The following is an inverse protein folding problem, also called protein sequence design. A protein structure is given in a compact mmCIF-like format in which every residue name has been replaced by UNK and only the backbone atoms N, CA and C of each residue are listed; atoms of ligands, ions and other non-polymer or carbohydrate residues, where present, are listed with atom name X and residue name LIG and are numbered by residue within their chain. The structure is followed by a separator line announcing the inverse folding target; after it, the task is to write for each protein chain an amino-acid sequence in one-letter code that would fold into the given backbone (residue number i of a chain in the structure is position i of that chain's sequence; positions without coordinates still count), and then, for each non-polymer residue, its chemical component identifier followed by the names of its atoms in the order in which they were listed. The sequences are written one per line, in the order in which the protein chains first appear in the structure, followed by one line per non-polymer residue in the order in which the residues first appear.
data_IF_438012130199
#
_entry.id   IF_438012130199
#
_cell.length_a   1.000
_cell.length_b   1.000
_cell.length_c   1.000
_cell.angle_alpha   90.00
_cell.angle_beta   90.00
_cell.angle_gamma   90.00
#
_symmetry.space_group_name_H-M   'P 1'
#
loop_
_entity.id
_entity.type
_entity.pdbx_description
1 polymer ?
#
# COMPACT_ATOMS: atom_id res chain seq x y z
N UNK A 1 -1.82 -9.44 -56.55
CA UNK A 1 -2.71 -10.87 -56.70
C UNK A 1 -2.71 -11.04 -57.56
N UNK A 2 -2.31 -12.39 -58.76
CA UNK A 2 -2.54 -12.43 -59.66
C UNK A 2 -4.53 -12.27 -60.55
N UNK A 3 -4.73 -12.13 -61.74
CA UNK A 3 -5.96 -12.20 -62.03
C UNK A 3 -6.94 -13.83 -62.03
N UNK A 4 -5.86 -14.35 -62.23
CA UNK A 4 -5.96 -15.88 -62.10
C UNK A 4 -6.57 -16.80 -60.06
N UNK A 5 -6.01 -16.16 -59.30
CA UNK A 5 -5.72 -16.39 -58.14
C UNK A 5 -7.51 -15.51 -57.69
N UNK A 6 -7.22 -14.50 -58.11
CA UNK A 6 -8.82 -13.94 -57.49
C UNK A 6 -10.20 -14.45 -58.23
N UNK A 7 -10.12 -14.76 -59.44
CA UNK A 7 -10.97 -15.74 -60.09
C UNK A 7 -11.32 -16.92 -59.41
N UNK A 8 -10.42 -17.97 -59.05
CA UNK A 8 -10.38 -19.07 -57.97
C UNK A 8 -10.80 -18.85 -56.19
N UNK A 9 -10.76 -17.53 -55.84
CA UNK A 9 -11.17 -16.92 -54.66
C UNK A 9 -12.77 -16.98 -54.78
N UNK A 10 -12.69 -15.92 -56.11
CA UNK A 10 -14.52 -16.19 -56.00
C UNK A 10 -15.26 -17.09 -56.20
N UNK A 11 -14.52 -18.35 -56.84
CA UNK A 11 -15.34 -19.60 -56.68
C UNK A 11 -15.76 -20.33 -55.53
N UNK A 12 -15.25 -19.83 -54.55
CA UNK A 12 -14.81 -20.50 -52.98
C UNK A 12 -16.56 -20.25 -52.28
N UNK A 13 -16.63 -21.11 -51.39
CA UNK A 13 -18.04 -20.81 -50.46
C UNK A 13 -17.73 -19.24 -49.69
N UNK A 14 -18.19 -18.73 -49.04
CA UNK A 14 -17.92 -17.92 -48.14
C UNK A 14 -17.03 -18.24 -46.88
N UNK A 15 -17.72 -19.37 -46.80
CA UNK A 15 -16.30 -20.05 -45.42
C UNK A 15 -15.57 -20.20 -45.49
N UNK A 16 -15.20 -21.11 -46.91
CA UNK A 16 -14.08 -21.15 -47.60
C UNK A 16 -13.07 -20.11 -47.62
N UNK A 17 -13.81 -19.41 -48.09
CA UNK A 17 -12.98 -17.95 -48.52
C UNK A 17 -12.23 -17.38 -47.20
N UNK A 18 -13.10 -17.23 -46.33
CA UNK A 18 -12.81 -16.58 -44.94
C UNK A 18 -11.94 -16.85 -44.40
N UNK A 19 -11.91 -19.14 -44.09
CA UNK A 19 -10.63 -19.60 -43.85
C UNK A 19 -9.48 -19.59 -44.69
N UNK A 20 -9.36 -19.15 -45.74
CA UNK A 20 -8.17 -18.82 -46.79
C UNK A 20 -7.61 -17.57 -46.50
N UNK A 21 -8.65 -16.31 -46.62
CA UNK A 21 -7.90 -15.10 -46.32
C UNK A 21 -7.25 -15.00 -44.71
N UNK A 22 -7.93 -15.77 -43.40
CA UNK A 22 -7.12 -15.85 -42.19
C UNK A 22 -5.67 -16.52 -42.71
N UNK A 23 -6.14 -17.55 -42.71
CA UNK A 23 -4.68 -18.50 -43.11
C UNK A 23 -3.58 -17.60 -43.89
N UNK A 24 -3.53 -16.90 -44.65
CA UNK A 24 -3.31 -16.04 -45.73
C UNK A 24 -2.62 -15.30 -44.91
N UNK A 25 -3.39 -14.26 -43.74
CA UNK A 25 -2.99 -13.48 -42.57
C UNK A 25 -2.18 -13.67 -41.91
N UNK A 26 -2.39 -15.01 -41.46
CA UNK A 26 -1.68 -15.64 -40.08
C UNK A 26 0.22 -16.02 -40.72
N UNK A 27 -0.12 -16.86 -42.40
CA UNK A 27 0.82 -17.07 -43.04
C UNK A 27 1.93 -15.71 -43.37
N UNK A 28 1.26 -14.61 -44.14
CA UNK A 28 2.30 -13.06 -43.95
C UNK A 28 2.63 -12.60 -42.76
N UNK A 29 1.91 -12.79 -41.52
CA UNK A 29 2.40 -12.65 -40.38
C UNK A 29 3.64 -13.19 -40.02
N UNK A 30 3.32 -14.85 -40.06
CA UNK A 30 5.10 -15.33 -39.27
C UNK A 30 5.76 -15.12 -40.26
N UNK A 31 5.69 -15.26 -41.98
CA UNK A 31 7.30 -14.40 -42.91
C UNK A 31 7.52 -13.60 -42.23
N UNK A 32 6.47 -12.18 -41.93
CA UNK A 32 6.84 -10.97 -41.20
C UNK A 32 7.56 -11.45 -40.09
N UNK A 33 7.51 -12.17 -39.14
CA UNK A 33 7.96 -12.39 -37.98
C UNK A 33 9.32 -13.27 -38.15
N UNK A 34 9.80 -14.13 -38.92
CA UNK A 34 11.51 -14.87 -39.53
C UNK A 34 11.88 -13.99 -40.77
N UNK A 35 11.33 -13.01 -41.11
CA UNK A 35 12.38 -11.88 -41.66
C UNK A 35 12.81 -10.73 -40.50
N UNK A 36 12.04 -10.84 -39.37
CA UNK A 36 12.32 -9.27 -38.50
C UNK A 36 13.49 -10.07 -37.26
N UNK A 37 13.79 -11.45 -37.74
CA UNK A 37 15.02 -12.13 -36.81
C UNK A 37 16.14 -11.90 -37.00
N UNK A 38 17.05 -11.54 -38.73
CA UNK A 38 17.86 -10.89 -39.08
C UNK A 38 18.21 -9.90 -39.05
N UNK A 39 16.73 -8.40 -38.61
CA UNK A 39 17.26 -7.24 -38.77
C UNK A 39 16.45 -6.57 -37.50
N UNK A 40 17.50 -6.86 -36.55
CA UNK A 40 17.05 -5.93 -35.15
C UNK A 40 16.67 -4.79 -34.66
N UNK A 41 16.82 -3.74 -35.89
CA UNK A 41 17.04 -2.43 -35.53
C UNK A 41 15.99 -1.81 -36.05
N UNK A 42 15.10 -2.01 -36.90
CA UNK A 42 13.99 -0.94 -37.21
C UNK A 42 12.74 -1.50 -37.04
N UNK A 43 12.11 -1.33 -36.08
CA UNK A 43 10.89 -1.34 -35.76
C UNK A 43 10.14 -0.26 -36.48
N UNK A 44 9.05 -0.73 -37.53
CA UNK A 44 8.71 0.35 -38.37
C UNK A 44 7.03 0.79 -37.35
N UNK A 45 6.54 -0.08 -36.25
CA UNK A 45 5.92 1.00 -35.19
C UNK A 45 6.34 1.41 -34.17
N UNK A 46 7.71 1.84 -34.03
CA UNK A 46 8.52 2.45 -33.17
C UNK A 46 7.43 4.00 -32.98
N UNK A 47 6.89 4.51 -34.22
CA UNK A 47 6.78 5.87 -34.07
C UNK A 47 4.84 6.02 -34.12
N UNK A 48 4.48 4.59 -33.50
CA UNK A 48 2.96 4.69 -33.64
C UNK A 48 2.66 4.62 -32.09
N UNK A 49 1.53 5.56 -31.73
CA UNK A 49 1.31 5.46 -30.33
C UNK A 49 0.32 4.45 -30.39
N UNK A 50 -0.08 3.22 -29.43
CA UNK A 50 -1.37 2.46 -29.06
C UNK A 50 -2.67 3.35 -28.86
N UNK A 51 -3.44 2.91 -29.46
CA UNK A 51 -4.84 3.51 -28.08
C UNK A 51 -4.17 3.31 -26.52
N UNK A 52 -3.56 2.56 -25.85
CA UNK A 52 -2.73 2.41 -24.70
C UNK A 52 -2.11 3.45 -24.17
N UNK A 53 -1.25 3.95 -24.98
CA UNK A 53 -0.07 4.85 -25.40
C UNK A 53 -0.79 6.40 -25.26
N UNK A 54 -1.56 6.84 -25.71
CA UNK A 54 -2.46 7.88 -25.78
C UNK A 54 -3.22 7.68 -24.67
N UNK A 55 -4.08 6.99 -24.40
CA UNK A 55 -4.90 6.92 -23.03
C UNK A 55 -3.95 6.91 -21.83
N UNK A 56 -2.70 6.50 -22.15
CA UNK A 56 -1.59 7.12 -20.76
C UNK A 56 -1.15 8.47 -20.69
N UNK A 57 -1.04 8.77 -21.98
CA UNK A 57 -0.30 10.16 -22.34
C UNK A 57 -1.38 11.58 -21.65
N UNK A 58 -2.59 11.20 -22.18
CA UNK A 58 -4.12 12.42 -22.08
C UNK A 58 -4.81 12.01 -20.90
N UNK A 59 -4.58 11.04 -19.81
CA UNK A 59 -5.38 10.30 -19.59
C UNK A 59 -5.05 11.27 -17.67
N UNK A 60 -6.74 12.03 -17.03
CA UNK A 60 -6.46 12.80 -16.29
C UNK A 60 -7.61 12.09 -14.86
N UNK A 61 -6.49 11.87 -13.71
CA UNK A 61 -7.42 10.79 -12.65
C UNK A 61 -8.68 11.65 -12.07
N UNK A 62 -8.43 12.99 -12.17
CA UNK A 62 -9.71 14.21 -11.68
C UNK A 62 -9.71 14.51 -13.11
N UNK A 63 -10.92 14.90 -13.93
CA UNK A 63 -11.38 15.95 -15.10
C UNK A 63 -12.31 17.28 -14.13
N UNK A 64 -11.91 18.61 -14.51
CA UNK A 64 -12.63 19.51 -14.15
C UNK A 64 -14.04 19.80 -15.14
N UNK A 65 -15.23 19.52 -14.88
CA UNK A 65 -16.93 19.42 -15.34
C UNK A 65 -16.72 20.89 -16.51
N UNK A 66 -16.43 21.39 -15.96
CA UNK A 66 -16.58 23.29 -16.55
C UNK A 66 -15.85 23.40 -17.06
N UNK A 67 -14.79 22.79 -17.67
CA UNK A 67 -13.67 22.77 -18.78
C UNK A 67 -13.73 21.79 -19.79
N UNK A 68 -14.77 21.09 -19.84
CA UNK A 68 -14.90 19.74 -21.14
C UNK A 68 -16.32 20.41 -21.57
N UNK A 69 -16.98 20.51 -21.03
CA UNK A 69 -18.37 21.16 -21.19
C UNK A 69 -18.41 21.81 -22.75
N UNK A 70 -19.06 21.05 -24.11
CA UNK A 70 -19.42 21.07 -25.23
C UNK A 70 -20.13 22.55 -25.30
N UNK A 71 -20.91 22.53 -24.68
CA UNK A 71 -21.87 24.24 -24.59
C UNK A 71 -21.17 25.43 -24.22
N UNK A 72 -19.68 25.44 -24.16
CA UNK A 72 -19.70 26.64 -23.51
C UNK A 72 -18.00 27.22 -23.41
N UNK A 73 -17.50 27.16 -24.90
CA UNK A 73 -16.31 28.04 -25.64
C UNK A 73 -15.05 27.89 -25.03
N UNK A 74 -14.25 26.43 -24.91
CA UNK A 74 -13.11 26.24 -24.57
C UNK A 74 -12.53 25.20 -26.05
N UNK A 75 -11.73 25.30 -26.48
CA UNK A 75 -11.10 24.33 -27.61
C UNK A 75 -11.88 22.92 -28.21
N UNK A 76 -11.91 23.05 -29.12
CA UNK A 76 -11.94 21.87 -30.21
C UNK A 76 -10.82 20.53 -29.45
N UNK A 77 -11.50 20.08 -28.26
CA UNK A 77 -10.78 18.57 -27.48
C UNK A 77 -9.68 18.10 -28.98
N UNK A 78 -8.77 17.38 -29.10
CA UNK A 78 -7.79 16.88 -29.74
C UNK A 78 -8.71 15.09 -29.71
N UNK A 79 -8.52 14.42 -30.75
CA UNK A 79 -8.94 13.23 -31.09
C UNK A 79 -8.56 12.08 -29.57
N UNK A 80 -7.12 12.51 -29.31
CA UNK A 80 -6.76 11.82 -27.95
C UNK A 80 -7.25 12.04 -26.95
N UNK A 81 -7.43 13.60 -26.71
CA UNK A 81 -8.21 14.08 -25.49
C UNK A 81 -9.59 13.62 -25.48
N UNK A 82 -10.56 13.44 -26.30
CA UNK A 82 -11.94 13.01 -26.56
C UNK A 82 -11.83 11.76 -26.49
N UNK A 83 -10.61 10.60 -26.82
CA UNK A 83 -10.40 9.30 -26.31
C UNK A 83 -10.50 9.09 -24.88
N UNK A 84 -9.26 10.03 -24.03
CA UNK A 84 -8.85 10.08 -22.82
C UNK A 84 -10.59 10.13 -21.66
N UNK A 85 -11.37 11.16 -22.25
CA UNK A 85 -12.14 11.97 -21.80
C UNK A 85 -13.35 10.80 -21.62
N UNK A 86 -13.89 10.28 -22.65
CA UNK A 86 -14.49 9.06 -23.22
C UNK A 86 -14.39 7.32 -22.45
N UNK A 87 -12.97 7.45 -22.01
CA UNK A 87 -12.64 6.36 -20.93
C UNK A 87 -13.04 6.66 -19.58
N UNK A 88 -12.43 7.84 -19.09
CA UNK A 88 -12.90 8.44 -17.99
C UNK A 88 -14.25 8.64 -17.54
N UNK A 89 -14.99 8.80 -18.38
CA UNK A 89 -16.53 8.87 -18.19
C UNK A 89 -17.49 7.66 -18.13
N UNK A 90 -16.74 6.48 -18.64
CA UNK A 90 -16.90 4.69 -17.80
C UNK A 90 -16.72 4.96 -16.68
N UNK A 91 -15.70 5.39 -16.11
CA UNK A 91 -15.55 5.18 -15.03
C UNK A 91 -15.93 5.70 -13.98
N UNK A 92 -16.39 4.83 -12.82
CA UNK A 92 -17.04 5.16 -11.42
C UNK A 92 -16.57 5.59 -10.49
N UNK A 93 -16.72 7.18 -9.75
CA UNK A 93 -15.54 7.88 -9.27
C UNK A 93 -16.17 7.84 -7.70
N UNK A 94 -16.81 7.43 -7.31
CA UNK A 94 -17.64 7.23 -5.96
C UNK A 94 -16.48 6.63 -4.93
N UNK A 95 -15.72 5.49 -5.38
CA UNK A 95 -15.13 4.72 -4.41
C UNK A 95 -13.70 3.90 -5.69
N UNK A 96 -12.33 4.26 -4.89
CA UNK A 96 -11.72 3.77 -5.58
C UNK A 96 -10.91 2.00 -5.09
N UNK A 97 -10.66 2.01 -6.01
CA UNK A 97 -9.54 0.31 -6.04
C UNK A 97 -8.26 0.57 -5.36
N UNK A 98 -8.06 0.01 -4.46
CA UNK A 98 -6.42 0.30 -4.20
C UNK A 98 -5.66 -1.17 -3.86
N UNK A 99 -4.23 -0.70 -4.13
CA UNK A 99 -3.33 -1.47 -4.37
C UNK A 99 -2.31 -1.52 -3.09
N UNK A 100 -2.55 -2.18 -2.26
CA UNK A 100 -1.64 -2.25 -0.89
C UNK A 100 -0.67 -2.89 -0.97
N UNK A 101 0.14 -3.64 -2.15
CA UNK A 101 1.03 -4.40 -2.26
C UNK A 101 2.27 -3.97 -1.62
N UNK A 102 2.32 -2.97 -1.92
CA UNK A 102 3.90 -1.68 -1.18
C UNK A 102 3.41 -1.17 0.10
N UNK A 103 2.46 -1.46 1.07
CA UNK A 103 2.10 -1.22 2.58
C UNK A 103 3.28 -0.81 3.12
N UNK A 104 4.36 -1.71 3.03
CA UNK A 104 5.58 -1.44 3.90
C UNK A 104 6.64 -0.51 3.69
N UNK A 105 6.76 0.25 2.49
CA UNK A 105 7.22 1.00 2.03
C UNK A 105 6.28 2.76 2.16
N UNK A 106 5.14 2.33 2.46
CA UNK A 106 4.20 3.37 2.72
C UNK A 106 3.35 3.97 0.99
N UNK A 107 4.04 3.17 0.33
CA UNK A 107 3.61 3.39 -0.84
C UNK A 107 2.45 3.10 -1.74
N UNK A 108 0.96 3.56 -1.74
CA UNK A 108 -0.16 2.66 -2.28
C UNK A 108 -0.64 2.86 -3.91
N UNK A 109 -1.30 2.34 -4.35
CA UNK A 109 -1.66 2.65 -5.77
C UNK A 109 -2.94 2.76 -5.76
N UNK A 110 -3.88 3.69 -6.08
CA UNK A 110 -5.49 3.55 -6.76
C UNK A 110 -5.18 4.04 -7.79
N UNK A 111 -6.32 3.63 -8.03
CA UNK A 111 -7.41 3.60 -9.50
C UNK A 111 -9.33 3.54 -9.31
N UNK A 112 -9.79 4.29 -10.41
CA UNK A 112 -11.27 4.47 -10.17
C UNK A 112 -12.16 3.29 -10.59
N UNK A 113 -13.28 2.85 -9.95
CA UNK A 113 -13.86 1.64 -10.57
C UNK A 113 -14.26 1.38 -12.00
N UNK A 114 -13.98 0.12 -12.61
CA UNK A 114 -15.03 -0.07 -13.94
C UNK A 114 -16.17 -0.47 -13.40
N UNK A 115 -16.85 -1.04 -14.49
CA UNK A 115 -18.70 -1.30 -14.79
C UNK A 115 -18.66 -2.54 -14.20
N UNK A 116 -17.61 -3.34 -14.21
CA UNK A 116 -17.91 -4.65 -13.81
C UNK A 116 -17.88 -4.97 -12.30
N UNK A 117 -16.23 -3.87 -11.74
CA UNK A 117 -16.36 -4.16 -10.35
C UNK A 117 -17.63 -3.55 -9.61
N UNK A 118 -18.04 -2.36 -9.99
CA UNK A 118 -19.34 -1.68 -9.41
C UNK A 118 -20.42 -2.69 -9.83
N UNK A 119 -21.04 -3.54 -10.96
CA UNK A 119 -22.10 -4.55 -10.84
C UNK A 119 -21.87 -5.81 -9.98
N UNK A 120 -20.59 -5.87 -10.06
CA UNK A 120 -20.27 -7.32 -8.25
C UNK A 120 -19.78 -6.51 -7.22
N UNK A 121 -20.28 -5.59 -7.04
CA UNK A 121 -20.29 -4.77 -5.58
C UNK A 121 -18.81 -4.44 -5.35
N UNK A 122 -17.36 -4.59 -5.83
CA UNK A 122 -16.50 -4.74 -5.86
C UNK A 122 -16.02 -2.59 -5.34
N UNK A 123 -15.01 -2.86 -3.83
CA UNK A 123 -15.32 -2.51 -3.44
C UNK A 123 -16.19 -1.24 -2.54
N UNK A 124 -17.45 -1.38 -2.78
CA UNK A 124 -18.43 -1.16 -1.74
C UNK A 124 -19.06 -2.33 -0.93
N UNK A 125 -19.07 -3.57 -1.39
CA UNK A 125 -19.94 -4.27 -0.66
C UNK A 125 -18.99 -5.42 -0.62
N UNK A 126 -17.89 -5.46 -0.93
CA UNK A 126 -16.77 -6.11 -0.84
C UNK A 126 -15.40 -5.25 -0.52
N UNK A 127 -14.15 -5.74 -0.50
CA UNK A 127 -12.77 -5.16 0.39
C UNK A 127 -12.13 -5.06 -1.00
N UNK A 128 -12.32 -2.91 -1.43
CA UNK A 128 -11.71 -2.20 -2.38
C UNK A 128 -10.05 -2.75 -2.74
N UNK A 129 -8.91 -3.50 -2.03
CA UNK A 129 -7.80 -3.50 -1.73
C UNK A 129 -7.91 -4.57 -3.46
N UNK A 130 -6.54 -4.73 -4.00
CA UNK A 130 -6.70 -5.60 -5.40
C UNK A 130 -6.61 -6.93 -4.86
N UNK A 131 -5.71 -7.43 -4.09
CA UNK A 131 -5.33 -8.21 -3.67
C UNK A 131 -5.43 -8.95 -1.79
N UNK A 132 -6.95 -8.68 -2.15
CA UNK A 132 -7.46 -9.18 -0.84
C UNK A 132 -8.04 -10.68 -0.85
N UNK A 133 -7.03 -11.53 0.55
CA UNK A 133 -7.39 -13.08 0.57
C UNK A 133 -8.76 -13.01 1.10
N UNK A 134 -9.37 -12.03 1.78
CA UNK A 134 -10.30 -12.31 2.38
C UNK A 134 -11.41 -11.81 1.75
N UNK A 135 -11.98 -11.43 0.37
CA UNK A 135 -12.72 -11.35 -0.11
C UNK A 135 -13.93 -11.71 -0.04
N UNK A 136 -14.13 -13.50 -0.05
CA UNK A 136 -15.26 -13.63 0.34
C UNK A 136 -15.65 -14.46 1.07
N UNK A 137 -15.04 -14.07 2.59
CA UNK A 137 -14.82 -14.64 3.86
C UNK A 137 -15.33 -12.83 4.71
N UNK A 138 -15.17 -11.84 4.20
CA UNK A 138 -15.57 -10.61 4.88
C UNK A 138 -16.85 -10.45 5.25
N UNK A 139 -18.01 -10.22 6.35
CA UNK A 139 -19.06 -9.94 6.26
C UNK A 139 -18.67 -8.00 5.55
N UNK A 140 -20.16 -7.72 5.27
CA UNK A 140 -20.16 -6.43 4.39
C UNK A 140 -20.12 -5.43 5.65
N UNK A 141 -20.89 -5.82 6.66
CA UNK A 141 -21.17 -5.36 7.54
C UNK A 141 -19.52 -4.65 8.72
N UNK A 142 -18.44 -5.66 8.19
CA UNK A 142 -17.25 -5.18 9.23
C UNK A 142 -16.14 -4.57 8.30
N UNK A 143 -16.90 -3.76 6.76
CA UNK A 143 -16.40 -2.98 6.01
C UNK A 143 -16.38 -1.52 6.49
N UNK A 144 -15.15 -0.66 6.37
CA UNK A 144 -15.64 0.39 6.74
C UNK A 144 -14.42 1.28 5.18
N UNK A 145 -15.36 2.65 5.58
CA UNK A 145 -14.99 3.21 4.43
C UNK A 145 -13.77 4.23 5.21
N UNK A 146 -12.99 4.74 4.05
CA UNK A 146 -11.45 5.44 4.66
C UNK A 146 -11.44 6.24 3.32
N UNK A 147 -11.09 7.78 3.77
CA UNK A 147 -10.39 8.96 2.88
C UNK A 147 -9.29 8.82 2.95
N UNK A 148 -8.47 9.09 1.94
CA UNK A 148 -6.93 8.54 1.82
C UNK A 148 -6.20 9.70 0.70
N UNK A 149 -5.89 10.33 1.49
CA UNK A 149 -4.90 11.49 0.70
C UNK A 149 -3.90 10.70 -0.39
N UNK A 150 -4.31 10.99 -1.65
CA UNK A 150 -3.58 9.87 -2.74
C UNK A 150 -2.66 11.35 -3.78
N UNK A 151 -1.63 11.35 -2.78
CA UNK A 151 -0.79 12.11 -4.33
C UNK A 151 -0.29 11.34 -5.32
N UNK A 152 -0.27 12.38 -6.48
CA UNK A 152 0.01 11.50 -7.81
C UNK A 152 0.74 12.78 -8.80
N UNK A 153 1.55 12.14 -9.36
CA UNK A 153 1.65 13.33 -10.66
C UNK A 153 1.05 13.22 -12.13
N UNK A 154 0.47 14.25 -12.51
CA UNK A 154 -0.45 14.23 -13.98
C UNK A 154 0.62 15.61 -14.57
N UNK A 155 0.54 16.11 -15.90
CA UNK A 155 1.09 16.84 -16.51
C UNK A 155 2.58 17.03 -16.13
N UNK A 156 3.19 16.46 -15.57
CA UNK A 156 4.38 17.20 -14.88
C UNK A 156 4.01 17.64 -13.21
N UNK A 157 2.95 17.94 -12.87
CA UNK A 157 2.72 18.84 -11.74
C UNK A 157 1.95 17.60 -10.60
N UNK A 158 2.63 18.05 -8.89
CA UNK A 158 2.10 16.82 -8.23
C UNK A 158 1.00 17.39 -7.78
N UNK A 159 -0.26 16.46 -7.56
CA UNK A 159 -1.49 16.78 -7.56
C UNK A 159 -1.98 15.73 -6.11
N UNK A 160 -2.96 16.58 -5.02
CA UNK A 160 -3.07 15.63 -3.97
C UNK A 160 -4.60 15.38 -4.13
N UNK A 161 -5.23 14.27 -4.07
CA UNK A 161 -7.30 14.15 -4.03
C UNK A 161 -7.08 13.35 -2.87
N UNK A 162 -8.51 13.71 -2.14
CA UNK A 162 -9.01 12.89 -1.04
C UNK A 162 -9.54 11.74 -1.79
N UNK A 163 -9.51 10.36 -1.87
CA UNK A 163 -10.36 9.42 -2.71
C UNK A 163 -10.75 8.57 -1.35
N UNK A 164 -12.23 8.13 -1.52
CA UNK A 164 -12.92 7.09 -0.71
C UNK A 164 -12.83 5.72 -1.21
N UNK A 165 -12.09 5.04 -0.01
CA UNK A 165 -12.14 3.19 -0.43
C UNK A 165 -12.77 2.96 0.91
N UNK A 166 -13.51 1.18 0.29
CA UNK A 166 -13.62 0.58 1.34
C UNK A 166 -13.10 -0.69 1.63
N UNK A 167 -12.79 -1.33 3.00
CA UNK A 167 -11.51 -1.65 3.43
C UNK A 167 -11.99 -2.83 4.27
N UNK A 168 -11.74 -3.96 4.38
CA UNK A 168 -11.64 -4.89 5.60
C UNK A 168 -10.55 -4.89 6.35
N UNK A 169 -11.42 -5.60 7.53
CA UNK A 169 -10.14 -5.04 8.75
C UNK A 169 -8.80 -5.46 8.53
N UNK A 170 -8.77 -6.58 7.96
CA UNK A 170 -7.06 -6.90 7.33
C UNK A 170 -6.68 -5.94 6.75
N UNK A 171 -6.88 -5.71 5.46
CA UNK A 171 -6.26 -4.19 4.50
C UNK A 171 -6.64 -3.05 5.64
N UNK A 172 -7.34 -2.21 6.25
CA UNK A 172 -7.64 -1.27 6.83
C UNK A 172 -6.30 -1.14 7.96
N UNK A 173 -5.38 -2.46 8.16
CA UNK A 173 -4.37 -2.21 8.91
C UNK A 173 -3.29 -2.29 8.33
N UNK A 174 -3.21 -2.66 6.85
CA UNK A 174 -2.03 -2.28 5.77
C UNK A 174 -2.35 -1.16 5.46
N UNK A 175 -3.34 -0.90 5.57
CA UNK A 175 -3.22 0.80 4.81
C UNK A 175 -2.70 2.14 6.02
N UNK A 176 -2.96 1.13 7.24
CA UNK A 176 -2.41 2.12 8.43
C UNK A 176 -0.96 1.89 9.05
N UNK A 177 -0.07 0.74 8.31
CA UNK A 177 0.84 0.13 8.63
C UNK A 177 1.81 0.89 9.53
N UNK A 178 2.51 2.01 8.57
CA UNK A 178 3.49 2.68 9.04
C UNK A 178 3.09 3.61 10.73
N UNK A 179 1.53 3.79 10.26
CA UNK A 179 1.32 4.42 11.83
C UNK A 179 1.08 3.30 13.32
N UNK A 180 0.49 2.09 12.41
CA UNK A 180 0.96 1.34 14.34
C UNK A 180 2.13 1.04 14.19
N UNK A 181 3.28 0.90 13.26
CA UNK A 181 4.41 0.40 13.38
C UNK A 181 4.77 1.59 14.63
N UNK A 182 5.03 3.13 13.96
CA UNK A 182 5.23 3.94 14.70
C UNK A 182 4.25 4.15 16.03
N UNK A 183 3.47 4.27 16.48
CA UNK A 183 2.64 4.16 17.84
C UNK A 183 2.78 3.01 19.08
N UNK A 184 3.20 1.93 17.81
CA UNK A 184 3.93 0.99 18.88
C UNK A 184 5.57 0.86 19.53
N UNK A 185 6.08 1.51 18.56
CA UNK A 185 7.51 1.96 19.05
C UNK A 185 7.64 2.98 20.10
N UNK A 186 6.34 4.22 19.84
CA UNK A 186 6.16 5.04 21.10
C UNK A 186 5.41 4.92 22.58
N UNK A 187 4.83 3.51 21.78
CA UNK A 187 4.22 3.00 23.30
C UNK A 187 5.39 2.32 24.27
N UNK A 188 6.21 1.45 23.57
CA UNK A 188 7.08 0.67 24.31
C UNK A 188 8.33 1.60 25.19
N UNK A 189 8.59 2.72 24.43
CA UNK A 189 9.44 3.90 24.76
C UNK A 189 9.21 4.13 25.81
N UNK A 190 7.35 4.69 25.89
CA UNK A 190 6.81 5.30 27.01
C UNK A 190 6.73 4.18 28.33
N UNK A 191 6.35 3.06 28.31
CA UNK A 191 6.42 2.04 29.26
C UNK A 191 8.49 2.06 29.45
N UNK A 192 9.16 1.65 28.84
CA UNK A 192 10.31 1.67 29.44
C UNK A 192 10.85 2.72 30.59
N UNK A 193 10.19 3.96 29.92
CA UNK A 193 11.28 5.41 31.03
C UNK A 193 10.04 5.34 31.93
N UNK A 194 8.46 4.33 32.25
CA UNK A 194 7.88 4.50 33.37
C UNK A 194 8.38 3.45 34.59
N UNK A 195 9.25 2.18 34.10
CA UNK A 195 9.62 1.35 34.50
C UNK A 195 10.98 1.76 35.24
N UNK A 196 11.71 2.41 34.46
CA UNK A 196 12.93 3.32 35.42
C UNK A 196 12.47 4.23 36.34
N UNK A 197 11.70 5.05 36.17
CA UNK A 197 11.41 5.97 36.80
C UNK A 197 10.65 4.94 38.41
N UNK A 198 9.49 4.17 38.11
CA UNK A 198 9.70 3.17 39.31
C UNK A 198 10.63 2.68 39.85
N UNK A 199 11.79 2.59 39.25
CA UNK A 199 13.24 1.76 40.02
C UNK A 199 13.80 2.88 40.51
N UNK A 200 14.02 3.77 40.03
CA UNK A 200 14.65 4.93 40.66
C UNK A 200 13.94 5.52 42.11
N UNK A 201 12.61 5.57 41.93
CA UNK A 201 11.63 5.98 43.18
C UNK A 201 11.87 4.96 44.14
N UNK A 202 11.91 3.52 43.75
CA UNK A 202 12.20 1.97 44.73
C UNK A 202 13.77 2.56 45.25
N UNK A 203 14.91 2.64 44.46
CA UNK A 203 16.29 3.05 44.95
C UNK A 203 16.18 4.34 45.60
N UNK A 204 15.35 5.29 45.91
CA UNK A 204 15.32 6.25 46.83
C UNK A 204 15.01 6.00 48.00
N UNK A 205 13.77 5.10 47.96
CA UNK A 205 13.03 4.66 49.68
C UNK A 205 14.08 3.75 49.80
N UNK A 206 14.88 3.18 49.25
CA UNK A 206 15.81 2.07 50.35
C UNK A 206 17.16 2.98 50.63
N UNK A 207 17.37 3.92 49.86
CA UNK A 207 18.21 4.76 50.23
C UNK A 207 18.11 5.48 52.08
N UNK A 208 16.98 6.01 51.68
CA UNK A 208 16.28 6.55 53.00
C UNK A 208 15.86 5.82 53.87
N UNK A 209 15.54 4.23 53.93
CA UNK A 209 15.32 3.42 54.87
C UNK A 209 16.76 2.85 55.58
N UNK A 210 17.90 2.91 54.88
CA UNK A 210 19.20 2.73 55.40
C UNK A 210 19.99 4.20 56.14
N UNK A 211 19.54 4.88 55.77
CA UNK A 211 19.99 6.40 56.37
C UNK A 211 19.07 6.47 57.71
N UNK A 212 17.66 6.48 57.87
CA UNK A 212 16.92 6.08 58.98
C UNK A 212 17.64 5.05 60.11
N UNK A 213 18.09 3.64 59.57
CA UNK A 213 18.62 2.98 60.36
C UNK A 213 19.89 3.43 60.99
N UNK A 214 21.02 4.32 60.21
CA UNK A 214 22.18 4.67 60.32
C UNK A 214 21.96 5.21 61.63
N UNK A 215 21.06 6.09 61.54
CA UNK A 215 20.45 7.47 62.51
C UNK A 215 20.08 6.96 64.09
N UNK A 216 18.99 6.08 64.48
CA UNK A 216 19.31 4.98 65.57
C UNK A 216 20.30 4.25 66.14
N UNK A 217 21.34 4.29 65.32
CA UNK A 217 23.18 3.65 65.65
C UNK A 217 23.93 4.26 66.23
N UNK A 218 23.68 5.30 66.87
CA UNK A 218 24.52 6.30 67.30
C UNK A 218 24.83 5.45 68.66
N UNK A 219 24.88 4.71 69.29
CA UNK A 219 25.38 4.18 70.60
C UNK A 219 26.56 2.87 69.98
N UNK A 220 27.87 3.41 69.97
CA UNK A 220 28.85 2.23 70.30
C UNK A 220 29.25 1.34 68.51
N UNK A 221 30.53 2.07 68.26
CA UNK A 221 31.58 1.12 68.22
C UNK A 221 31.74 0.50 66.82
N UNK A 222 33.36 1.13 66.49
CA UNK A 222 34.52 0.24 65.76
C UNK A 222 34.50 -0.08 64.23
N UNK A 223 35.48 0.27 63.43
CA UNK A 223 36.36 -0.18 62.30
C UNK A 223 35.96 -1.45 61.85
N UNK A 224 35.92 -1.54 60.19
CA UNK A 224 36.83 -1.73 59.24
C UNK A 224 36.63 -2.05 57.56
N UNK A 225 37.68 -1.44 57.23
CA UNK A 225 38.10 -1.31 55.63
C UNK A 225 37.47 -2.09 54.35
N UNK A 226 36.97 -2.03 53.80
CA UNK A 226 37.88 -2.34 52.30
C UNK A 226 37.78 -2.24 50.95
N UNK A 227 38.44 -1.67 50.17
CA UNK A 227 38.99 -1.31 48.77
C UNK A 227 37.71 -1.85 47.51
N UNK A 228 37.92 -0.63 46.57
CA UNK A 228 38.07 -0.53 45.04
C UNK A 228 37.14 -1.33 44.81
N UNK A 229 36.22 -0.95 43.27
CA UNK A 229 37.27 -0.11 42.26
C UNK A 229 36.08 -0.11 41.23
N UNK A 230 36.28 1.54 40.30
CA UNK A 230 35.72 1.97 39.48
C UNK A 230 36.10 1.26 38.03
N UNK A 231 34.70 0.94 37.23
CA UNK A 231 35.61 0.69 35.78
C UNK A 231 33.87 1.15 34.93
N UNK A 232 34.37 2.08 34.36
CA UNK A 232 33.30 2.77 32.91
C UNK A 232 33.51 1.66 31.96
N UNK A 233 32.15 1.32 30.99
CA UNK A 233 32.43 1.25 29.56
C UNK A 233 30.75 1.26 29.15
N UNK A 234 31.10 2.53 28.09
CA UNK A 234 30.44 2.27 26.93
C UNK A 234 29.38 2.15 26.45
N UNK A 235 28.18 2.80 26.07
CA UNK A 235 27.46 2.30 25.00
C UNK A 235 27.75 2.36 23.82
N UNK A 236 27.73 0.95 23.10
CA UNK A 236 27.65 0.96 22.02
C UNK A 236 26.55 -0.02 21.23
N UNK A 237 26.05 0.53 19.92
CA UNK A 237 24.61 -0.13 19.31
C UNK A 237 25.13 -1.32 19.42
N UNK A 238 23.31 -2.02 19.79
CA UNK A 238 23.35 -3.57 18.37
C UNK A 238 21.99 -3.81 17.65
N UNK A 239 22.49 -4.22 16.90
CA UNK A 239 21.73 -4.47 15.41
C UNK A 239 21.17 -6.02 16.04
N UNK A 240 20.24 -6.31 14.92
CA UNK A 240 19.38 -7.34 14.81
C UNK A 240 19.82 -8.75 15.11
N UNK A 241 19.12 -9.79 15.90
CA UNK A 241 19.00 -10.65 16.36
C UNK A 241 19.73 -11.94 16.13
N UNK A 242 20.01 -12.93 17.06
CA UNK A 242 19.95 -14.14 17.12
C UNK A 242 19.12 -14.43 18.06
N UNK A 243 18.62 -15.68 18.15
CA UNK A 243 17.06 -16.51 18.80
C UNK A 243 18.61 -17.47 20.13
N UNK A 244 18.31 -17.17 21.16
CA UNK A 244 18.44 -18.18 22.33
C UNK A 244 18.21 -16.95 23.63
N UNK A 245 17.38 -17.27 24.25
CA UNK A 245 16.69 -16.47 25.59
C UNK A 245 15.22 -16.46 25.63
N UNK A 246 14.26 -17.76 25.27
CA UNK A 246 13.29 -17.48 25.56
C UNK A 246 12.12 -17.45 26.60
N UNK A 247 13.27 -17.27 27.97
CA UNK A 247 11.99 -17.92 29.00
C UNK A 247 11.38 -16.80 29.75
N UNK A 248 12.78 -15.64 30.24
CA UNK A 248 12.31 -14.70 30.53
C UNK A 248 11.94 -13.64 30.03
N UNK A 249 11.93 -13.59 28.55
CA UNK A 249 11.73 -12.40 27.51
C UNK A 249 10.43 -12.59 27.07
N UNK A 250 9.52 -13.99 27.17
CA UNK A 250 8.56 -14.49 26.80
C UNK A 250 7.59 -13.88 27.98
N UNK A 251 7.99 -13.96 29.10
CA UNK A 251 7.37 -13.61 30.23
C UNK A 251 6.68 -12.01 30.22
N UNK A 252 7.95 -11.64 30.22
CA UNK A 252 7.54 -9.45 29.57
C UNK A 252 6.74 -9.27 28.40
N UNK A 253 6.95 -10.24 27.29
CA UNK A 253 6.72 -10.10 26.03
C UNK A 253 5.35 -10.54 26.11
N UNK A 254 4.72 -11.20 26.82
CA UNK A 254 3.39 -11.79 27.19
C UNK A 254 2.90 -10.76 28.37
N UNK A 255 3.12 -10.13 29.10
CA UNK A 255 2.36 -8.62 30.04
C UNK A 255 2.36 -7.89 29.19
N UNK A 256 3.39 -7.76 28.07
CA UNK A 256 3.46 -5.87 27.52
C UNK A 256 2.06 -6.44 26.47
N UNK A 257 1.81 -7.94 25.72
CA UNK A 257 0.54 -8.28 24.90
C UNK A 257 -0.38 -8.51 25.53
N UNK A 258 -0.84 -8.82 26.80
CA UNK A 258 -1.98 -8.36 27.96
C UNK A 258 -1.75 -7.14 28.06
N UNK A 259 -1.01 -6.23 28.60
CA UNK A 259 -1.38 -4.64 28.71
C UNK A 259 -1.99 -3.83 27.07
N UNK A 260 -1.45 -4.28 26.20
CA UNK A 260 -1.77 -4.08 24.60
C UNK A 260 -3.28 -4.27 24.81
N UNK A 261 -3.93 -5.78 25.45
CA UNK A 261 -5.15 -6.08 24.74
C UNK A 261 -6.32 -5.69 26.21
N UNK A 262 -5.41 -4.93 27.26
CA UNK A 262 -6.37 -5.11 28.56
C UNK A 262 -7.61 -3.68 27.45
N UNK A 263 -8.56 -4.06 28.02
CA UNK A 263 -9.98 -3.47 27.59
C UNK A 263 -9.89 -1.77 27.52
N UNK A 264 -9.31 -1.10 28.88
CA UNK A 264 -8.22 0.53 29.00
C UNK A 264 -7.90 0.82 27.44
N UNK A 265 -7.03 -0.26 27.18
CA UNK A 265 -6.05 -0.14 25.87
C UNK A 265 -6.72 -0.39 24.60
N UNK A 266 -7.64 -0.95 24.44
CA UNK A 266 -8.57 -0.95 23.48
C UNK A 266 -9.11 0.56 22.37
N UNK A 267 -9.45 1.18 23.31
CA UNK A 267 -10.03 2.77 22.99
C UNK A 267 -8.76 3.56 22.40
N UNK A 268 -7.85 3.02 22.82
CA UNK A 268 -6.16 3.61 21.89
C UNK A 268 -6.28 2.84 20.18
N UNK A 269 -6.61 1.61 20.37
CA UNK A 269 -6.80 1.49 18.60
C UNK A 269 -8.54 1.36 18.30
N UNK A 270 -9.46 1.69 18.75
CA UNK A 270 -10.42 2.26 18.17
C UNK A 270 -10.40 3.41 17.24
N UNK A 271 -9.80 4.43 18.03
CA UNK A 271 -9.75 5.90 17.28
C UNK A 271 -8.06 5.73 16.24
N UNK A 272 -7.95 4.38 15.86
CA UNK A 272 -6.77 4.14 14.62
C UNK A 272 -7.48 4.13 13.76
N UNK A 273 -8.79 3.74 12.91
CA UNK A 273 -9.31 3.30 12.23
C UNK A 273 -10.58 4.74 11.82
N UNK A 274 -10.14 5.60 12.58
CA UNK A 274 -11.46 6.56 12.05
C UNK A 274 -10.30 7.68 11.59
#
# INVERSE_FOLDING_TARGET
MNLEDYEKLKKLDAFSRHKKFINDYFSQKNKEKNKHKHNSNNNIYRNYKSDYDILKENHQFLRDQDNDTDDSGVEELTWEERLAKKYYDRLYKEYAIIDLSHYKSGEIGLRWRIESEVVSGRGQFTCANKKCSALTTTRKEELKSFEVPFSYREQNQDKIALVKVVLCPLCSKLLNYSNIKKKKKELKEFLKKNDNNKKEKEKEKEKDKDKKKRKNRNDNGSDSDNYSSSEDIYDRDDYEESKENASESSSKKLKIEKEIKSEDNEDIFKDMFI
#
